data_IF_732536691380
#
_entry.id   IF_732536691380
#
_cell.length_a   1.000
_cell.length_b   1.000
_cell.length_c   1.000
_cell.angle_alpha   90.00
_cell.angle_beta   90.00
_cell.angle_gamma   90.00
#
_symmetry.space_group_name_H-M   'P 1'
#
loop_
_entity.id
_entity.type
_entity.pdbx_description
1 polymer ?
#
# COMPACT_ATOMS: atom_id res chain seq x y z
N UNK A 1 0.18 -61.73 16.28
CA UNK A 1 0.52 -61.18 17.45
C UNK A 1 1.05 -59.40 16.99
N UNK A 2 0.91 -58.77 17.47
CA UNK A 2 0.92 -57.33 17.61
C UNK A 2 2.16 -56.49 17.60
N UNK A 3 2.17 -55.20 17.60
CA UNK A 3 2.88 -54.11 18.30
C UNK A 3 2.13 -52.70 17.78
N UNK A 4 2.07 -51.82 18.89
CA UNK A 4 1.16 -50.65 18.32
C UNK A 4 2.25 -49.21 19.15
N UNK A 5 2.13 -48.79 18.43
CA UNK A 5 2.37 -46.78 18.69
C UNK A 5 1.78 -46.11 17.67
N UNK A 6 0.47 -45.04 17.61
CA UNK A 6 0.07 -44.57 19.30
C UNK A 6 0.98 -43.38 19.05
N UNK A 7 0.48 -41.86 19.47
CA UNK A 7 0.46 -40.38 19.38
C UNK A 7 0.75 -39.39 18.03
N UNK A 8 0.10 -38.72 17.55
CA UNK A 8 -0.97 -37.96 18.53
C UNK A 8 -1.34 -37.29 17.10
N UNK A 9 -2.88 -37.23 17.27
CA UNK A 9 -4.00 -36.05 16.00
C UNK A 9 -3.64 -34.62 16.86
N UNK A 10 -3.38 -33.76 16.00
CA UNK A 10 -4.38 -32.43 16.27
C UNK A 10 -4.62 -31.41 15.17
N UNK A 11 -5.97 -31.83 15.27
CA UNK A 11 -6.85 -31.27 14.30
C UNK A 11 -7.59 -30.15 14.79
N UNK A 12 -7.22 -28.84 14.41
CA UNK A 12 -8.88 -27.46 14.70
C UNK A 12 -8.83 -27.05 13.26
N UNK A 13 -10.02 -27.19 12.38
CA UNK A 13 -11.31 -26.92 12.80
C UNK A 13 -11.21 -25.50 13.43
N UNK A 14 -11.69 -24.89 11.71
CA UNK A 14 -11.39 -23.02 11.89
C UNK A 14 -12.64 -22.60 12.39
N UNK A 15 -12.09 -21.31 11.88
CA UNK A 15 -13.25 -20.34 12.02
C UNK A 15 -13.71 -19.30 11.33
N UNK A 16 -15.09 -19.25 10.32
CA UNK A 16 -15.02 -17.99 9.54
C UNK A 16 -15.74 -16.94 10.22
N UNK A 17 -15.67 -16.01 10.76
CA UNK A 17 -16.60 -14.33 11.40
C UNK A 17 -14.98 -13.72 11.47
N UNK A 18 -14.98 -12.38 11.64
CA UNK A 18 -16.39 -11.56 11.12
C UNK A 18 -15.87 -10.54 10.91
N UNK A 19 -16.16 -9.78 9.85
CA UNK A 19 -16.69 -7.99 9.36
C UNK A 19 -17.22 -7.17 10.44
N UNK A 20 -16.30 -6.48 11.68
CA UNK A 20 -16.97 -5.20 12.81
C UNK A 20 -16.25 -4.01 12.20
N UNK A 21 -16.55 -3.15 11.71
CA UNK A 21 -16.41 -1.65 12.27
C UNK A 21 -16.11 -1.97 13.60
N UNK A 22 -15.09 -1.32 14.33
CA UNK A 22 -14.98 -0.38 15.38
C UNK A 22 -15.07 1.13 16.00
N UNK A 23 -16.00 1.62 15.90
CA UNK A 23 -16.46 3.05 16.55
C UNK A 23 -15.91 2.70 17.93
N UNK A 24 -15.94 4.24 18.56
CA UNK A 24 -15.44 4.73 20.30
C UNK A 24 -14.23 4.11 20.65
N UNK A 25 -13.66 5.09 21.27
CA UNK A 25 -14.03 6.40 22.32
C UNK A 25 -13.38 6.37 23.56
N UNK A 26 -13.37 8.16 23.86
CA UNK A 26 -12.21 8.75 24.12
C UNK A 26 -12.30 7.75 25.49
N UNK A 27 -10.58 7.89 27.17
CA UNK A 27 -10.40 7.66 27.51
C UNK A 27 -9.45 8.64 27.90
N UNK A 28 -9.31 9.80 28.66
CA UNK A 28 -8.61 10.74 28.83
C UNK A 28 -7.94 10.38 30.46
N UNK A 29 -6.57 10.58 30.68
CA UNK A 29 -5.75 10.64 32.15
C UNK A 29 -5.15 11.68 32.07
N UNK A 30 -4.95 12.19 33.28
CA UNK A 30 -4.40 13.02 33.96
C UNK A 30 -4.15 13.01 35.39
N UNK A 31 -3.30 13.91 35.63
CA UNK A 31 -2.25 15.37 35.43
C UNK A 31 -1.34 15.61 36.12
N UNK A 32 -0.19 16.38 36.47
CA UNK A 32 -0.18 17.96 36.16
C UNK A 32 1.10 17.84 35.45
N UNK A 33 1.16 19.23 35.09
CA UNK A 33 2.26 20.38 35.33
C UNK A 33 2.11 21.60 34.52
N UNK A 34 2.33 22.82 35.25
CA UNK A 34 1.62 24.22 34.92
C UNK A 34 2.75 24.38 33.76
N UNK A 35 1.30 24.64 32.20
CA UNK A 35 2.50 25.34 31.23
C UNK A 35 0.92 26.46 31.14
N UNK A 36 1.40 27.69 30.52
CA UNK A 36 0.11 28.66 30.19
C UNK A 36 -0.73 28.35 29.27
N UNK A 37 -1.80 28.10 28.92
CA UNK A 37 -2.69 27.74 27.67
C UNK A 37 -2.43 28.63 27.15
N UNK A 38 -2.26 27.79 25.61
CA UNK A 38 -1.61 27.88 24.37
C UNK A 38 -3.05 28.33 23.71
N UNK A 39 -3.39 29.43 23.17
CA UNK A 39 -4.60 29.25 22.46
C UNK A 39 -5.49 28.17 21.48
N UNK A 40 -6.36 27.95 21.93
CA UNK A 40 -7.24 26.73 20.87
C UNK A 40 -7.38 27.09 19.57
N UNK A 41 -6.53 27.91 18.86
CA UNK A 41 -6.84 28.18 17.40
C UNK A 41 -7.40 26.46 17.06
N UNK A 42 -8.45 26.53 16.50
CA UNK A 42 -9.27 25.45 15.64
C UNK A 42 -8.11 24.67 14.86
N UNK A 43 -7.05 23.61 15.39
CA UNK A 43 -6.49 22.79 14.47
C UNK A 43 -7.56 22.25 13.62
N UNK A 44 -7.50 22.12 12.53
CA UNK A 44 -8.07 21.47 11.47
C UNK A 44 -8.76 20.18 11.65
N UNK A 45 -9.85 19.64 11.92
CA UNK A 45 -9.86 17.92 12.13
C UNK A 45 -9.15 17.35 10.91
N UNK A 46 -8.16 16.98 11.46
CA UNK A 46 -7.55 15.68 10.34
C UNK A 46 -6.55 16.51 9.58
N UNK A 47 -5.10 15.88 10.06
CA UNK A 47 -4.22 16.48 8.73
C UNK A 47 -4.52 15.44 7.51
N UNK A 48 -4.89 16.11 6.13
CA UNK A 48 -4.83 15.67 4.88
C UNK A 48 -3.89 16.11 4.04
N UNK A 49 -3.77 14.70 3.22
CA UNK A 49 -2.17 14.95 2.41
C UNK A 49 -3.09 14.11 1.31
N UNK A 50 -3.25 15.55 0.33
CA UNK A 50 -3.24 15.33 -1.33
C UNK A 50 -2.31 15.27 -2.23
N UNK A 51 -1.07 15.19 -2.15
CA UNK A 51 0.54 15.51 -2.53
C UNK A 51 0.15 14.53 -3.32
N UNK A 52 0.31 15.05 -4.93
CA UNK A 52 0.56 13.87 -5.79
C UNK A 52 1.72 12.83 -5.93
N UNK A 53 2.64 13.76 -5.31
CA UNK A 53 4.37 13.18 -5.06
C UNK A 53 4.13 12.21 -3.72
N UNK A 54 3.50 13.01 -2.92
CA UNK A 54 3.49 12.08 -1.32
C UNK A 54 2.76 11.06 -1.72
N UNK A 55 1.54 10.51 -1.93
CA UNK A 55 0.69 9.50 -2.43
C UNK A 55 1.31 8.39 -3.24
N UNK A 56 2.03 8.84 -4.40
CA UNK A 56 2.76 8.00 -5.10
C UNK A 56 3.78 7.31 -4.68
N UNK A 57 4.52 8.21 -3.77
CA UNK A 57 5.87 7.35 -2.75
C UNK A 57 4.73 6.59 -1.87
N UNK A 58 4.15 6.87 -1.44
CA UNK A 58 3.40 5.44 -0.43
C UNK A 58 2.86 4.72 -0.84
N UNK A 59 2.54 4.75 -2.12
CA UNK A 59 2.28 3.23 -2.76
C UNK A 59 3.30 2.67 -3.40
N UNK A 60 4.13 3.36 -3.64
CA UNK A 60 5.32 2.70 -3.93
C UNK A 60 6.59 2.41 -2.86
N UNK A 61 6.26 2.58 -1.26
CA UNK A 61 6.77 2.33 -0.36
C UNK A 61 6.11 1.18 0.38
N UNK A 62 4.88 0.89 0.10
CA UNK A 62 4.26 -0.29 0.55
C UNK A 62 4.43 -1.42 -0.15
N UNK A 63 4.15 -0.88 -1.71
CA UNK A 63 4.26 -2.10 -2.81
C UNK A 63 5.39 -2.98 -3.24
N UNK A 64 6.67 -1.77 -3.17
CA UNK A 64 7.98 -1.70 -3.87
C UNK A 64 9.12 -2.24 -2.81
N UNK A 65 8.74 -3.37 -1.70
CA UNK A 65 9.86 -3.36 -0.62
C UNK A 65 11.38 -3.89 -1.26
N UNK A 66 11.37 -4.37 -2.30
CA UNK A 66 12.26 -5.17 -3.29
C UNK A 66 13.88 -3.46 -3.35
N UNK A 67 14.87 -4.00 -3.61
CA UNK A 67 15.69 -3.27 -3.89
C UNK A 67 15.58 -3.06 -5.52
N UNK A 68 14.63 -2.74 -6.41
CA UNK A 68 14.14 -2.62 -7.73
C UNK A 68 13.51 -1.10 -8.04
N UNK A 69 14.65 -0.59 -8.81
CA UNK A 69 14.35 1.09 -9.20
C UNK A 69 13.11 1.23 -10.20
N UNK A 70 13.34 -0.23 -11.32
CA UNK A 70 12.57 0.21 -12.36
C UNK A 70 11.10 -0.55 -11.71
N UNK A 71 10.59 -1.15 -10.77
CA UNK A 71 9.71 -1.59 -10.16
C UNK A 71 8.73 -0.35 -9.42
N UNK A 72 10.09 0.80 -8.73
CA UNK A 72 9.53 1.58 -7.68
C UNK A 72 8.92 2.83 -8.74
N UNK A 73 9.22 2.92 -9.77
CA UNK A 73 9.85 3.79 -10.67
C UNK A 73 7.83 3.62 -11.75
N UNK A 74 7.84 2.18 -11.98
CA UNK A 74 6.22 1.55 -12.37
C UNK A 74 5.20 1.75 -11.67
N UNK A 75 5.45 1.78 -9.96
CA UNK A 75 4.47 2.08 -9.33
C UNK A 75 4.29 3.18 -8.86
N UNK A 76 5.27 3.99 -8.71
CA UNK A 76 5.00 5.61 -9.19
C UNK A 76 4.02 6.01 -10.56
N UNK A 77 4.61 5.43 -11.68
CA UNK A 77 3.52 5.86 -12.90
C UNK A 77 2.57 5.41 -12.88
N UNK A 78 1.95 4.10 -12.19
CA UNK A 78 0.81 3.65 -12.26
C UNK A 78 -0.27 4.42 -11.44
N UNK A 79 0.14 4.61 -10.21
CA UNK A 79 -0.13 5.67 -9.10
C UNK A 79 -0.60 6.55 -9.45
N UNK A 80 0.39 7.59 -10.17
CA UNK A 80 -0.08 8.91 -10.58
C UNK A 80 -1.04 8.79 -12.01
N UNK A 81 -0.99 7.71 -12.93
CA UNK A 81 -2.16 7.42 -13.87
C UNK A 81 -3.43 7.64 -13.26
N UNK A 82 -3.56 6.42 -12.35
CA UNK A 82 -4.86 6.77 -11.29
C UNK A 82 -5.08 7.96 -11.30
N UNK A 83 -4.51 8.75 -10.37
CA UNK A 83 -4.94 10.00 -10.19
C UNK A 83 -5.35 11.09 -11.13
N UNK A 84 -4.53 10.90 -12.51
CA UNK A 84 -5.09 11.54 -13.79
C UNK A 84 -6.19 11.53 -14.01
N UNK A 85 -6.60 9.70 -14.67
CA UNK A 85 -7.74 9.64 -14.82
C UNK A 85 -9.11 9.38 -13.65
N UNK A 86 -8.69 9.64 -12.88
CA UNK A 86 -9.96 10.17 -11.18
C UNK A 86 -9.85 11.57 -11.51
N UNK A 87 -9.36 12.52 -12.10
CA UNK A 87 -8.97 14.11 -11.59
C UNK A 87 -9.08 14.52 -10.47
N UNK A 88 -8.11 13.40 -9.57
CA UNK A 88 -8.12 13.76 -8.44
C UNK A 88 -7.07 13.01 -7.32
N UNK A 89 -6.18 13.57 -6.46
CA UNK A 89 -5.52 12.39 -5.40
C UNK A 89 -6.47 12.85 -4.61
N UNK A 90 -6.31 10.81 -4.03
CA UNK A 90 -7.09 10.71 -2.64
C UNK A 90 -6.29 11.46 -1.33
N UNK A 91 -6.99 11.50 -0.39
CA UNK A 91 -6.13 11.66 0.90
C UNK A 91 -5.60 10.23 1.62
N UNK A 92 -4.29 10.84 1.42
CA UNK A 92 -3.09 9.72 1.80
C UNK A 92 -2.53 9.61 3.04
N UNK A 93 -3.63 10.64 4.11
CA UNK A 93 -2.83 10.83 5.42
C UNK A 93 -2.93 9.83 6.47
N UNK A 94 -3.86 8.98 6.49
CA UNK A 94 -4.19 7.08 6.56
C UNK A 94 -2.82 6.76 6.51
N UNK A 95 -2.80 6.59 5.40
CA UNK A 95 -1.36 5.42 4.91
C UNK A 95 0.00 6.15 5.00
N UNK A 96 0.01 7.35 4.95
CA UNK A 96 1.70 7.98 5.57
C UNK A 96 1.62 7.93 6.83
N UNK A 97 0.65 7.98 7.73
CA UNK A 97 0.26 8.00 9.46
C UNK A 97 0.81 5.99 9.78
N UNK A 98 0.06 5.39 8.81
CA UNK A 98 0.66 4.01 9.20
C UNK A 98 2.10 3.75 8.46
N UNK A 99 2.91 4.23 7.69
CA UNK A 99 4.23 4.19 7.25
C UNK A 99 5.05 4.42 7.92
N UNK A 100 4.65 5.85 8.71
CA UNK A 100 5.72 6.05 10.16
C UNK A 100 5.92 5.78 10.64
N UNK A 101 4.80 4.77 11.38
CA UNK A 101 4.77 4.50 12.96
C UNK A 101 4.69 2.71 12.90
N UNK A 102 4.87 2.04 11.58
CA UNK A 102 5.08 0.37 11.49
C UNK A 102 6.83 0.44 11.07
N UNK A 103 7.12 -0.21 12.08
CA UNK A 103 8.75 -0.27 11.44
C UNK A 103 9.36 0.39 10.38
N UNK A 104 9.06 1.79 10.24
CA UNK A 104 9.65 2.76 9.51
C UNK A 104 10.90 3.05 9.09
N UNK A 105 11.62 2.66 7.71
CA UNK A 105 12.33 2.68 7.23
C UNK A 105 13.08 4.26 6.23
N UNK A 106 13.71 4.79 6.78
CA UNK A 106 13.55 6.65 6.28
C UNK A 106 14.78 5.97 4.80
N UNK A 107 15.53 4.73 4.79
CA UNK A 107 16.05 4.98 3.10
C UNK A 107 14.67 4.81 1.87
N UNK A 108 14.08 3.73 2.29
CA UNK A 108 13.06 3.13 1.48
C UNK A 108 12.11 4.30 1.13
N UNK A 109 11.50 4.79 2.34
CA UNK A 109 10.70 5.84 1.84
C UNK A 109 11.58 7.25 1.22
N UNK A 110 12.51 7.34 1.36
CA UNK A 110 13.47 8.44 0.10
C UNK A 110 13.54 7.78 -0.87
N UNK A 111 14.11 6.69 -1.51
CA UNK A 111 13.89 5.90 -2.81
C UNK A 111 12.51 6.03 -3.02
N UNK A 112 11.66 5.82 -2.21
CA UNK A 112 10.19 6.17 -2.72
C UNK A 112 9.91 7.49 -3.01
N UNK A 113 9.95 8.53 -2.20
CA UNK A 113 10.48 9.81 -3.32
C UNK A 113 10.72 9.96 -4.14
N UNK A 114 12.05 9.65 -4.58
CA UNK A 114 13.05 9.74 -5.74
C UNK A 114 12.19 9.05 -6.49
N UNK A 115 11.47 8.06 -6.60
CA UNK A 115 10.87 7.54 -7.55
C UNK A 115 9.77 8.24 -8.38
N UNK A 116 8.79 8.46 -7.06
CA UNK A 116 7.64 9.54 -7.65
C UNK A 116 8.19 11.06 -8.49
N UNK A 117 9.25 11.68 -7.64
CA UNK A 117 9.89 12.95 -8.67
C UNK A 117 10.47 12.42 -10.16
N UNK A 118 11.08 11.33 -9.71
CA UNK A 118 12.09 11.03 -11.13
C UNK A 118 10.94 10.71 -12.38
N UNK A 119 9.48 10.64 -12.20
CA UNK A 119 8.19 10.22 -12.67
C UNK A 119 7.68 11.29 -12.84
N UNK A 120 7.80 12.32 -12.18
CA UNK A 120 7.08 13.68 -12.16
C UNK A 120 7.60 14.18 -12.79
N UNK A 121 8.92 14.34 -13.22
CA UNK A 121 10.28 14.94 -13.86
C UNK A 121 10.09 14.65 -15.57
N UNK A 122 9.54 13.58 -15.26
CA UNK A 122 9.97 12.62 -16.84
C UNK A 122 11.77 12.65 -17.36
N UNK A 123 12.51 12.21 -15.86
CA UNK A 123 13.79 11.92 -16.31
C UNK A 123 13.85 10.15 -16.15
N UNK A 124 12.83 9.67 -16.20
CA UNK A 124 13.26 8.00 -16.47
C UNK A 124 11.67 7.62 -17.33
N UNK A 125 12.47 6.85 -17.79
CA UNK A 125 11.80 6.06 -18.71
C UNK A 125 10.91 4.70 -18.47
N UNK A 126 9.84 4.48 -18.47
CA UNK A 126 9.13 3.26 -17.87
C UNK A 126 9.01 2.40 -18.34
N UNK A 127 9.85 1.41 -18.06
CA UNK A 127 10.31 -0.22 -18.67
C UNK A 127 9.59 -1.20 -17.97
N UNK A 128 9.06 -2.38 -18.72
CA UNK A 128 8.88 -2.31 -19.90
C UNK A 128 7.46 -1.23 -20.46
N UNK A 129 7.86 -1.25 -21.60
CA UNK A 129 7.03 0.26 -22.33
C UNK A 129 5.25 0.06 -22.45
N UNK A 130 5.47 -1.38 -22.09
CA UNK A 130 3.70 -2.16 -21.80
C UNK A 130 3.34 -1.49 -20.73
N UNK A 131 3.72 -1.34 -19.49
CA UNK A 131 3.53 -0.83 -18.13
C UNK A 131 3.02 1.13 -18.31
N UNK A 132 3.35 1.86 -19.47
CA UNK A 132 3.20 3.30 -19.39
C UNK A 132 2.01 3.79 -19.23
N UNK A 133 0.48 2.56 -19.56
CA UNK A 133 -0.60 3.03 -19.53
C UNK A 133 -1.32 2.67 -18.48
N UNK A 134 -0.61 1.97 -17.40
CA UNK A 134 -1.26 0.99 -16.08
C UNK A 134 -1.39 1.73 -15.30
N UNK A 135 -3.03 1.63 -14.28
CA UNK A 135 -3.24 2.98 -13.54
C UNK A 135 -4.00 1.96 -12.89
N UNK A 136 -4.08 0.81 -11.90
CA UNK A 136 -3.71 0.25 -11.32
C UNK A 136 -2.88 -0.86 -10.75
N UNK A 137 -2.40 -1.15 -9.74
CA UNK A 137 -1.56 -2.01 -9.26
C UNK A 137 -2.66 -3.49 -8.35
N UNK A 138 -2.26 -4.82 -9.16
CA UNK A 138 -2.64 -5.70 -8.25
C UNK A 138 -1.57 -6.92 -7.93
N UNK A 139 -1.29 -6.84 -6.95
CA UNK A 139 -0.48 -8.01 -5.67
C UNK A 139 -1.00 -9.61 -6.25
N UNK A 140 -0.39 -10.02 -7.18
CA UNK A 140 -0.87 -11.98 -7.45
C UNK A 140 -0.59 -12.51 -6.12
N UNK A 141 -0.12 -12.21 -5.05
CA UNK A 141 -0.05 -13.03 -3.77
C UNK A 141 -1.74 -13.37 -3.21
N UNK A 142 -1.99 -14.28 -3.07
CA UNK A 142 -3.04 -14.50 -2.20
C UNK A 142 -4.68 -13.87 -2.83
N UNK A 143 -4.77 -14.62 -4.35
CA UNK A 143 -5.91 -15.30 -4.61
C UNK A 143 -6.11 -16.89 -4.97
N UNK A 144 -6.66 -17.45 -3.79
CA UNK A 144 -7.01 -18.75 -3.69
C UNK A 144 -5.49 -19.94 -3.44
N UNK A 145 -4.59 -19.56 -3.42
CA UNK A 145 -3.67 -20.69 -3.45
C UNK A 145 -3.18 -21.41 -4.00
N UNK A 146 -4.06 -21.56 -5.71
CA UNK A 146 -3.54 -21.92 -7.08
C UNK A 146 -2.78 -21.11 -7.59
N UNK A 147 -1.63 -21.83 -8.39
CA UNK A 147 -0.80 -21.09 -9.45
C UNK A 147 -1.66 -19.74 -9.87
N UNK A 148 -0.34 -19.39 -9.95
CA UNK A 148 -0.85 -17.91 -11.19
C UNK A 148 -1.13 -18.25 -12.46
N UNK A 149 -1.27 -19.50 -12.76
CA UNK A 149 -1.91 -19.15 -14.07
C UNK A 149 -2.79 -19.41 -14.91
N UNK A 150 -4.00 -18.79 -14.12
CA UNK A 150 -5.44 -18.56 -15.00
C UNK A 150 -5.89 -17.58 -14.06
N UNK A 151 -5.67 -16.28 -13.52
CA UNK A 151 -5.79 -15.23 -12.67
C UNK A 151 -6.26 -14.49 -14.12
N UNK A 152 -7.64 -14.29 -13.95
CA UNK A 152 -8.45 -12.92 -15.01
C UNK A 152 -7.36 -11.78 -15.19
N UNK A 153 -6.91 -11.29 -13.90
CA UNK A 153 -5.90 -10.32 -13.92
C UNK A 153 -4.85 -10.74 -14.20
N UNK A 154 -4.43 -11.69 -15.01
CA UNK A 154 -3.11 -11.52 -15.71
C UNK A 154 -3.69 -11.43 -16.86
N UNK A 155 -4.95 -12.01 -17.70
CA UNK A 155 -5.19 -12.00 -18.83
C UNK A 155 -5.30 -10.19 -19.15
N UNK A 156 -5.11 -9.57 -18.36
CA UNK A 156 -5.76 -8.13 -18.29
C UNK A 156 -4.43 -6.88 -17.65
N UNK A 157 -3.03 -8.05 -17.63
CA UNK A 157 -2.04 -6.78 -16.98
C UNK A 157 -1.36 -6.44 -18.56
N UNK A 158 -1.05 -5.45 -18.75
CA UNK A 158 -0.11 -5.09 -19.22
C UNK A 158 1.18 -5.10 -18.73
N UNK A 159 1.43 -5.52 -17.88
CA UNK A 159 2.92 -6.06 -17.95
C UNK A 159 3.22 -6.58 -16.60
N UNK A 160 3.91 -7.25 -15.98
CA UNK A 160 4.05 -8.33 -14.33
C UNK A 160 5.28 -8.04 -14.03
N UNK A 161 5.72 -7.59 -12.88
CA UNK A 161 7.18 -6.98 -12.27
C UNK A 161 6.98 -7.43 -10.55
N UNK A 162 7.83 -8.34 -10.02
CA UNK A 162 8.03 -9.09 -8.30
C UNK A 162 6.63 -8.79 -8.23
N UNK A 163 5.59 -10.14 -8.24
CA UNK A 163 4.57 -10.60 -7.82
C UNK A 163 3.40 -9.00 -8.00
N UNK A 164 3.51 -8.25 -8.75
CA UNK A 164 2.41 -7.23 -9.46
C UNK A 164 2.08 -7.54 -10.46
N UNK A 165 0.70 -7.38 -10.68
CA UNK A 165 0.31 -7.00 -12.42
C UNK A 165 -0.02 -5.49 -12.30
N UNK A 166 0.45 -5.19 -13.46
CA UNK A 166 -0.32 -3.34 -14.18
C UNK A 166 -0.90 -3.85 -14.88
N UNK A 167 -1.83 -3.21 -14.62
CA UNK A 167 -3.27 -3.27 -15.47
C UNK A 167 -3.74 -1.82 -15.76
N UNK A 168 -4.61 -1.56 -17.17
CA UNK A 168 -5.24 -0.76 -17.65
C UNK A 168 -6.38 -0.76 -17.42
N UNK A 169 -7.20 -0.01 -16.57
CA UNK A 169 -8.67 0.03 -16.10
C UNK A 169 -9.25 0.92 -16.96
N UNK A 170 -10.45 1.24 -17.95
CA UNK A 170 -11.22 2.35 -18.02
C UNK A 170 -12.18 3.05 -17.09
N UNK A 171 -11.94 4.02 -17.12
CA UNK A 171 -12.52 5.41 -16.11
C UNK A 171 -13.71 4.86 -15.86
#
# INVERSE_FOLDING_TARGET
MPLTLSTKRTARVGMAALACFIALGVVAWATPSDAPAAATDDAPNGLVITSPRICAALAVYELAAGDDWALRATVANTTLNAFRDADRVPDCAAGVTAALTQNFEPARWQLALDAADAVLSGSYEISPAACVRANAVVPLSTADGKEPSTSPVLARAQCVMHELAFVEVAP
#
